data_IF_377294785340
#
_entry.id   IF_377294785340
#
_cell.length_a   1.000
_cell.length_b   1.000
_cell.length_c   1.000
_cell.angle_alpha   90.00
_cell.angle_beta   90.00
_cell.angle_gamma   90.00
#
_symmetry.space_group_name_H-M   'P 1'
#
loop_
_entity.id
_entity.type
_entity.pdbx_description
1 polymer ?
#
# COMPACT_ATOMS: atom_id res chain seq x y z
N UNK A 1 -23.99 -17.84 -2.10
CA UNK A 1 -23.72 -17.68 -0.59
C UNK A 1 -22.35 -18.27 -0.06
N UNK A 2 -21.58 -17.49 -0.25
CA UNK A 2 -19.86 -17.92 -0.19
C UNK A 2 -19.56 -16.75 0.44
N UNK A 3 -19.08 -16.99 2.00
CA UNK A 3 -18.32 -15.79 2.55
C UNK A 3 -18.31 -16.24 4.10
N UNK A 4 -18.99 -17.10 4.62
CA UNK A 4 -18.58 -17.54 6.06
C UNK A 4 -17.93 -18.75 6.83
N UNK A 5 -17.54 -19.37 5.75
CA UNK A 5 -17.19 -20.51 5.53
C UNK A 5 -15.99 -21.33 5.66
N UNK A 6 -15.23 -20.43 4.93
CA UNK A 6 -13.94 -20.70 4.25
C UNK A 6 -12.91 -19.54 5.14
N UNK A 7 -12.52 -19.75 6.53
CA UNK A 7 -11.76 -18.98 7.16
C UNK A 7 -10.32 -20.08 7.21
N UNK A 8 -9.00 -19.61 7.80
CA UNK A 8 -8.36 -20.91 7.95
C UNK A 8 -8.26 -21.82 9.33
N UNK A 9 -9.06 -20.61 10.06
CA UNK A 9 -9.52 -21.81 11.24
C UNK A 9 -10.63 -22.83 10.91
N UNK A 10 -11.16 -22.59 10.01
CA UNK A 10 -12.63 -23.77 9.66
C UNK A 10 -11.59 -24.88 8.54
N UNK A 11 -10.84 -24.54 7.94
CA UNK A 11 -9.85 -25.61 6.83
C UNK A 11 -9.36 -25.73 8.07
N UNK A 12 -8.37 -26.00 9.20
CA UNK A 12 -7.80 -26.59 10.16
C UNK A 12 -8.62 -27.54 10.60
N UNK A 13 -10.15 -27.46 11.12
CA UNK A 13 -10.64 -28.12 11.77
C UNK A 13 -11.41 -29.22 10.27
N UNK A 14 -11.34 -28.95 9.38
CA UNK A 14 -11.50 -29.60 8.20
C UNK A 14 -10.57 -31.05 7.92
N UNK A 15 -9.00 -30.11 8.12
CA UNK A 15 -8.20 -31.03 8.02
C UNK A 15 -8.40 -32.32 9.10
N UNK A 16 -8.19 -31.67 10.39
CA UNK A 16 -8.07 -32.75 11.59
C UNK A 16 -8.96 -33.62 11.43
N UNK A 17 -10.93 -33.25 11.23
CA UNK A 17 -11.56 -33.93 10.82
C UNK A 17 -11.40 -35.12 9.86
N UNK A 18 -10.69 -34.37 8.35
CA UNK A 18 -10.46 -35.39 7.30
C UNK A 18 -9.70 -37.04 7.97
N UNK A 19 -8.24 -36.63 8.85
CA UNK A 19 -7.36 -37.53 9.93
C UNK A 19 -8.03 -38.34 10.53
N UNK A 20 -9.10 -38.09 11.46
CA UNK A 20 -9.73 -38.50 12.45
C UNK A 20 -10.66 -39.64 11.73
N UNK A 21 -10.83 -39.24 11.08
CA UNK A 21 -12.29 -39.90 10.12
C UNK A 21 -11.36 -41.55 9.53
N UNK A 22 -10.46 -40.76 8.84
CA UNK A 22 -9.51 -42.02 8.31
C UNK A 22 -8.82 -42.80 9.38
N UNK A 23 -8.54 -42.43 10.54
CA UNK A 23 -7.88 -43.63 11.21
C UNK A 23 -9.32 -43.99 12.01
N UNK A 24 -10.86 -43.67 12.39
CA UNK A 24 -11.72 -44.34 12.51
C UNK A 24 -11.91 -45.73 11.42
N UNK A 25 -11.46 -45.28 10.22
CA UNK A 25 -12.23 -46.38 8.96
C UNK A 25 -10.89 -47.42 9.30
N UNK A 26 -9.57 -46.62 9.41
CA UNK A 26 -8.75 -48.16 9.66
C UNK A 26 -8.64 -48.87 10.77
N UNK A 27 -9.23 -48.37 11.64
CA UNK A 27 -10.13 -49.04 13.05
C UNK A 27 -11.02 -49.75 12.72
N UNK A 28 -11.76 -49.88 11.95
CA UNK A 28 -12.85 -50.68 10.98
C UNK A 28 -13.90 -50.17 10.54
N UNK A 29 -14.20 -48.89 10.56
CA UNK A 29 -15.05 -48.46 10.69
C UNK A 29 -15.53 -48.66 8.55
N UNK A 30 -15.43 -49.45 8.06
CA UNK A 30 -15.32 -49.61 6.42
C UNK A 30 -16.10 -48.70 5.63
N UNK A 31 -17.34 -48.63 6.22
CA UNK A 31 -17.78 -47.75 5.57
C UNK A 31 -17.72 -46.17 5.21
N UNK A 32 -17.09 -45.77 5.95
CA UNK A 32 -15.96 -44.55 6.03
C UNK A 32 -15.10 -44.52 4.44
N UNK A 33 -15.57 -43.79 3.29
CA UNK A 33 -14.98 -43.66 1.87
C UNK A 33 -14.54 -42.66 1.97
N UNK A 34 -13.39 -42.00 0.85
CA UNK A 34 -13.07 -40.38 0.64
C UNK A 34 -14.25 -39.40 0.32
N UNK A 35 -15.61 -40.16 -0.40
CA UNK A 35 -16.44 -39.41 -1.07
C UNK A 35 -17.47 -39.40 0.65
N UNK A 36 -17.67 -40.01 1.35
CA UNK A 36 -18.44 -40.02 2.05
C UNK A 36 -17.47 -38.54 3.19
N UNK A 37 -16.48 -38.69 3.16
CA UNK A 37 -15.71 -37.58 4.20
C UNK A 37 -16.21 -36.38 3.77
N UNK A 38 -15.79 -36.30 2.25
CA UNK A 38 -16.00 -34.96 1.48
C UNK A 38 -17.39 -34.27 2.16
N UNK A 39 -18.10 -34.95 1.62
CA UNK A 39 -19.64 -34.99 2.03
C UNK A 39 -19.89 -34.29 3.20
N UNK A 40 -19.33 -34.96 4.23
CA UNK A 40 -18.93 -34.51 5.77
C UNK A 40 -18.89 -33.36 6.13
N UNK A 41 -17.81 -33.03 5.73
CA UNK A 41 -16.50 -31.92 6.02
C UNK A 41 -17.16 -30.58 4.93
N UNK A 42 -18.14 -31.48 4.36
CA UNK A 42 -18.32 -29.94 3.00
C UNK A 42 -17.31 -29.45 2.11
N UNK A 43 -16.38 -30.53 1.69
CA UNK A 43 -15.27 -30.33 1.09
C UNK A 43 -15.16 -30.93 -0.26
N UNK A 44 -13.91 -30.47 -1.52
CA UNK A 44 -13.76 -31.62 -2.25
C UNK A 44 -13.40 -33.07 -2.00
N UNK A 45 -13.36 -33.94 -2.66
CA UNK A 45 -12.75 -35.16 -2.57
C UNK A 45 -11.35 -35.13 -2.52
N UNK A 46 -10.82 -33.97 -3.35
CA UNK A 46 -9.68 -33.81 -3.95
C UNK A 46 -8.64 -33.45 -2.66
N UNK A 47 -9.50 -32.28 -2.24
CA UNK A 47 -8.90 -32.20 -0.45
C UNK A 47 -8.84 -33.35 0.31
N UNK A 48 -9.99 -33.91 0.49
CA UNK A 48 -9.40 -35.40 1.39
C UNK A 48 -8.50 -35.97 1.02
N UNK A 49 -8.72 -36.35 -0.48
CA UNK A 49 -7.05 -36.96 -1.12
C UNK A 49 -5.51 -36.23 -0.63
N UNK A 50 -5.90 -34.82 -1.21
CA UNK A 50 -4.70 -34.30 -0.40
C UNK A 50 -4.00 -34.16 1.24
N UNK A 51 -5.35 -35.08 1.86
CA UNK A 51 -4.90 -34.77 3.03
C UNK A 51 -5.25 -36.17 3.35
N UNK A 52 -5.10 -37.21 3.04
CA UNK A 52 -5.58 -38.79 3.40
C UNK A 52 -4.07 -39.71 3.93
N UNK A 53 -3.18 -38.81 3.73
CA UNK A 53 -1.63 -39.76 3.57
C UNK A 53 -1.15 -38.51 5.03
N UNK A 54 -1.61 -37.46 5.46
CA UNK A 54 -1.11 -36.43 6.40
C UNK A 54 -1.04 -37.31 7.81
N UNK A 55 -0.29 -36.60 8.26
CA UNK A 55 -0.40 -36.49 9.96
C UNK A 55 -0.59 -35.56 10.77
N UNK A 56 -1.64 -35.52 11.52
CA UNK A 56 -2.29 -34.38 12.41
C UNK A 56 -1.46 -33.44 12.91
N UNK A 57 0.17 -33.70 12.94
CA UNK A 57 0.99 -32.23 13.01
C UNK A 57 1.65 -31.81 11.74
N UNK A 58 1.05 -32.14 10.66
CA UNK A 58 0.70 -31.48 9.28
C UNK A 58 -0.34 -30.48 9.14
N UNK A 59 -1.56 -30.82 9.96
CA UNK A 59 -2.91 -29.76 10.02
C UNK A 59 -2.32 -28.57 11.01
N UNK A 60 -1.05 -28.20 11.54
CA UNK A 60 -0.61 -27.12 12.17
C UNK A 60 0.15 -26.40 11.43
N UNK A 61 0.76 -27.01 10.75
CA UNK A 61 1.82 -26.52 9.90
C UNK A 61 2.03 -24.93 9.30
N UNK A 62 2.65 -24.16 9.97
CA UNK A 62 2.03 -22.81 9.64
C UNK A 62 2.88 -22.54 8.48
N UNK A 63 2.23 -22.45 6.74
CA UNK A 63 2.65 -21.89 5.87
C UNK A 63 3.05 -20.35 5.54
N UNK A 64 2.88 -19.88 6.59
CA UNK A 64 2.07 -18.17 6.82
C UNK A 64 3.92 -17.66 6.08
N UNK A 65 5.12 -18.38 5.81
CA UNK A 65 6.46 -18.16 6.19
C UNK A 65 6.62 -18.92 4.69
N UNK A 66 5.70 -19.23 3.78
CA UNK A 66 6.38 -20.34 2.66
C UNK A 66 6.65 -19.21 1.59
N UNK A 67 6.10 -17.73 1.62
CA UNK A 67 6.24 -17.18 0.29
C UNK A 67 7.79 -16.79 0.00
N UNK A 68 8.24 -16.07 -1.58
CA UNK A 68 9.18 -16.08 -1.81
C UNK A 68 10.07 -14.77 -0.82
N UNK A 69 11.39 -14.90 -0.73
CA UNK A 69 12.02 -14.58 -0.22
C UNK A 69 11.68 -12.83 -0.09
N UNK A 70 11.96 -11.59 0.50
CA UNK A 70 11.70 -10.60 0.28
C UNK A 70 12.49 -10.09 -0.42
N UNK A 71 12.46 -9.38 -1.71
CA UNK A 71 12.86 -8.82 -3.06
C UNK A 71 13.99 -7.74 -2.73
N UNK A 72 14.04 -7.03 -1.39
CA UNK A 72 14.66 -6.06 -1.36
C UNK A 72 15.61 -6.53 0.22
N UNK A 73 16.76 -5.98 -0.04
CA UNK A 73 18.22 -5.77 0.89
C UNK A 73 17.68 -4.82 1.96
N UNK A 74 18.24 -5.35 3.25
CA UNK A 74 17.98 -4.16 4.25
C UNK A 74 18.56 -2.93 3.87
N UNK A 75 20.16 -2.71 3.20
CA UNK A 75 20.57 -1.80 2.26
C UNK A 75 20.11 -0.97 1.68
N UNK A 76 18.99 -1.96 0.76
CA UNK A 76 18.25 -1.41 -0.24
C UNK A 76 16.66 -0.50 0.30
N UNK A 77 16.00 -1.38 1.47
CA UNK A 77 15.32 -0.38 2.42
C UNK A 77 15.57 1.07 2.80
N UNK A 78 16.99 0.84 3.73
CA UNK A 78 17.44 2.70 4.25
C UNK A 78 17.38 3.29 3.29
N UNK A 79 18.07 2.77 1.61
CA UNK A 79 18.01 3.92 0.57
C UNK A 79 16.29 4.25 0.41
N UNK A 80 15.85 3.67 0.38
CA UNK A 80 14.15 4.16 0.09
C UNK A 80 13.86 4.95 0.85
N UNK A 81 14.35 4.66 2.14
CA UNK A 81 13.29 5.48 3.54
C UNK A 81 14.54 6.77 3.61
N UNK A 82 15.47 6.89 3.21
CA UNK A 82 16.37 7.78 2.74
C UNK A 82 15.88 9.23 2.30
N UNK A 83 15.45 8.31 1.18
CA UNK A 83 14.81 9.26 -0.12
C UNK A 83 13.58 9.24 -0.09
N UNK A 84 12.93 8.84 0.50
CA UNK A 84 11.54 9.64 1.32
C UNK A 84 11.91 10.67 2.11
N UNK A 85 10.98 11.40 1.84
CA UNK A 85 10.97 12.98 2.74
C UNK A 85 11.98 13.73 1.28
N UNK A 86 12.17 13.62 0.52
CA UNK A 86 13.04 14.25 -0.46
C UNK A 86 12.63 14.72 -1.91
N UNK A 87 12.43 15.61 -2.17
CA UNK A 87 11.92 15.87 -3.64
C UNK A 87 13.03 15.23 -4.34
N UNK A 88 12.55 14.87 -5.86
CA UNK A 88 12.64 14.53 -7.53
C UNK A 88 13.66 12.98 -7.04
N UNK A 89 13.37 12.43 -5.98
CA UNK A 89 13.49 11.03 -5.55
C UNK A 89 12.34 9.76 -6.21
N UNK A 90 12.04 9.86 -7.30
CA UNK A 90 10.70 9.34 -8.06
C UNK A 90 11.22 7.72 -7.87
N UNK A 91 10.53 6.36 -8.10
CA UNK A 91 10.18 5.46 -7.68
C UNK A 91 11.88 4.80 -8.73
N UNK A 92 11.91 5.28 -9.79
CA UNK A 92 12.59 5.14 -11.08
C UNK A 92 14.05 5.35 -10.90
N UNK A 93 14.31 7.16 -9.85
CA UNK A 93 15.54 7.16 -9.73
C UNK A 93 16.22 6.48 -8.47
N UNK A 94 15.24 6.23 -7.17
CA UNK A 94 16.18 5.32 -5.96
C UNK A 94 16.00 4.27 -6.47
N UNK A 95 15.29 3.49 -7.63
CA UNK A 95 15.82 2.34 -8.28
C UNK A 95 17.32 2.31 -8.95
N UNK A 96 17.33 3.17 -9.59
CA UNK A 96 18.51 3.29 -10.66
C UNK A 96 19.69 3.66 -9.31
N UNK A 97 19.67 4.39 -8.11
CA UNK A 97 20.15 4.48 -7.38
C UNK A 97 20.47 3.38 -6.20
N UNK A 98 19.88 2.46 -6.03
CA UNK A 98 19.69 0.99 -5.40
C UNK A 98 20.72 0.13 -6.55
N UNK A 99 20.31 0.09 -7.63
CA UNK A 99 21.50 -0.73 -8.43
C UNK A 99 22.76 0.07 -8.91
N UNK A 100 23.06 1.33 -8.55
CA UNK A 100 24.43 1.63 -8.34
C UNK A 100 25.27 1.89 -7.48
N UNK A 101 24.18 1.83 -6.23
CA UNK A 101 25.34 1.71 -4.55
C UNK A 101 25.52 0.22 -4.02
N UNK A 102 23.98 -0.62 -3.87
CA UNK A 102 24.00 -1.66 -3.95
C UNK A 102 24.31 -2.81 -4.99
N UNK A 103 24.64 -2.67 -5.88
CA UNK A 103 24.57 -3.89 -6.84
C UNK A 103 23.21 -4.55 -7.05
N UNK A 104 22.25 -3.94 -6.73
CA UNK A 104 20.77 -4.70 -6.93
C UNK A 104 19.94 -4.11 -7.68
N UNK A 105 19.39 -5.09 -8.78
CA UNK A 105 18.16 -4.95 -9.78
C UNK A 105 16.89 -4.93 -9.02
N UNK A 106 16.09 -3.75 -8.67
CA UNK A 106 14.78 -3.58 -8.30
C UNK A 106 14.17 -2.29 -8.88
N UNK A 107 13.13 -3.16 -9.08
CA UNK A 107 12.02 -2.37 -10.02
C UNK A 107 11.29 -1.42 -9.14
N UNK A 108 10.72 0.09 -10.67
CA UNK A 108 9.98 1.22 -9.65
C UNK A 108 8.91 0.78 -8.99
N UNK A 109 8.50 -0.61 -9.37
CA UNK A 109 7.23 -1.02 -8.64
C UNK A 109 7.39 -1.74 -7.00
N UNK A 110 8.46 -2.29 -6.90
CA UNK A 110 8.97 -2.64 -5.86
C UNK A 110 9.17 -1.72 -5.02
N UNK A 111 9.98 -0.73 -5.75
CA UNK A 111 10.30 0.76 -4.35
C UNK A 111 8.97 1.26 -4.06
N UNK A 112 7.94 1.30 -4.99
CA UNK A 112 6.34 1.58 -4.71
C UNK A 112 5.48 0.80 -3.98
N UNK A 113 5.57 -0.09 -3.66
CA UNK A 113 5.24 -1.27 -3.07
C UNK A 113 5.51 -1.23 -1.84
N UNK A 114 7.07 -1.31 -1.55
CA UNK A 114 7.47 -0.98 -0.31
C UNK A 114 7.19 0.48 0.21
N UNK A 115 7.34 1.37 -0.23
CA UNK A 115 6.52 3.00 0.58
C UNK A 115 5.38 2.70 0.62
N UNK A 116 4.13 2.48 0.17
CA UNK A 116 3.05 1.85 0.47
C UNK A 116 3.10 1.16 1.46
N UNK A 117 3.67 -0.19 1.63
CA UNK A 117 3.59 -1.20 2.89
C UNK A 117 3.81 -0.37 4.31
N UNK A 118 5.01 0.73 3.79
CA UNK A 118 5.24 1.55 5.07
C UNK A 118 4.33 2.72 5.34
N UNK A 119 3.53 2.49 4.63
CA UNK A 119 2.20 3.59 5.49
C UNK A 119 2.58 5.30 4.29
N UNK A 120 3.68 5.40 3.50
CA UNK A 120 4.01 6.95 3.23
C UNK A 120 3.16 6.77 1.47
N UNK A 121 2.54 8.20 1.50
CA UNK A 121 1.84 8.33 0.29
C UNK A 121 2.41 9.70 -0.07
N UNK A 122 2.39 9.82 -1.68
CA UNK A 122 2.97 11.11 -2.50
C UNK A 122 2.11 12.12 -2.00
N UNK A 123 2.62 13.38 -1.90
CA UNK A 123 2.53 14.45 -1.30
C UNK A 123 3.09 15.06 -2.77
N UNK A 124 1.80 16.54 -3.34
CA UNK A 124 2.89 17.12 -4.32
C UNK A 124 2.92 18.46 -3.40
N UNK A 125 4.43 18.98 -3.43
CA UNK A 125 4.88 20.18 -2.65
C UNK A 125 4.71 21.30 -4.00
N UNK A 126 3.78 22.18 -3.27
CA UNK A 126 3.59 23.49 -4.19
C UNK A 126 4.72 24.73 -3.76
N UNK A 127 5.80 24.86 -4.72
CA UNK A 127 6.03 26.46 -3.82
C UNK A 127 5.95 27.14 -3.75
N UNK A 128 6.03 27.70 -1.95
CA UNK A 128 4.94 29.26 -1.68
C UNK A 128 5.90 30.20 -2.21
N UNK A 129 5.61 30.96 -2.74
CA UNK A 129 6.15 32.33 -3.38
C UNK A 129 7.04 33.12 -1.88
N UNK A 130 8.19 33.11 -1.59
CA UNK A 130 8.85 33.91 -0.97
C UNK A 130 8.21 35.04 -0.57
N UNK A 131 7.47 35.57 0.53
CA UNK A 131 7.15 36.90 0.88
C UNK A 131 8.30 37.86 1.68
N UNK A 132 8.41 38.28 0.42
CA UNK A 132 8.98 39.73 1.62
C UNK A 132 7.90 40.25 2.74
N UNK A 133 9.02 41.23 3.75
CA UNK A 133 8.03 41.95 4.98
C UNK A 133 7.38 42.58 4.27
N UNK A 134 7.66 43.73 3.16
CA UNK A 134 6.35 44.14 2.37
C UNK A 134 5.12 43.26 1.52
N UNK A 135 5.88 42.15 1.41
CA UNK A 135 4.70 42.02 0.52
C UNK A 135 3.60 41.34 1.98
N UNK A 136 3.70 40.85 3.07
CA UNK A 136 2.84 40.28 3.97
C UNK A 136 2.44 41.93 4.51
N UNK A 137 3.41 43.13 4.64
CA UNK A 137 2.36 44.20 5.12
C UNK A 137 0.89 44.42 3.73
N UNK A 138 1.73 44.52 2.66
CA UNK A 138 0.36 44.66 1.76
C UNK A 138 -0.82 44.05 1.51
N UNK A 139 -0.46 42.49 1.90
CA UNK A 139 -1.63 41.57 2.12
C UNK A 139 -2.17 41.72 3.08
N UNK A 140 -1.52 42.41 4.18
CA UNK A 140 -2.83 42.77 5.59
C UNK A 140 -3.37 43.81 5.18
N UNK A 141 -2.38 45.07 4.63
CA UNK A 141 -3.47 46.12 4.54
C UNK A 141 -4.89 46.32 3.76
N UNK A 142 -4.39 45.09 2.52
CA UNK A 142 -5.44 44.86 1.29
C UNK A 142 -6.56 43.85 2.00
N UNK A 143 -5.92 43.18 3.26
CA UNK A 143 -7.29 42.41 3.58
C UNK A 143 -8.03 42.86 4.43
N UNK A 144 -7.29 43.69 5.28
CA UNK A 144 -7.96 45.15 6.24
C UNK A 144 -8.72 46.07 5.47
N UNK A 145 -8.52 46.54 4.24
CA UNK A 145 -9.39 47.13 3.87
C UNK A 145 -10.52 46.57 3.15
N UNK A 146 -10.52 45.07 2.97
CA UNK A 146 -11.39 44.47 2.29
C UNK A 146 -12.18 44.10 3.06
N UNK A 147 -12.20 44.35 4.49
CA UNK A 147 -12.95 43.50 5.77
C UNK A 147 -14.34 44.53 5.44
N UNK A 148 -14.10 45.90 5.41
CA UNK A 148 -15.43 47.13 5.48
C UNK A 148 -16.30 46.60 4.56
N UNK A 149 -16.00 45.81 3.41
CA UNK A 149 -16.90 45.94 1.91
C UNK A 149 -17.82 44.78 2.40
N UNK A 150 -18.84 45.73 1.61
CA UNK A 150 -20.34 44.70 1.76
C UNK A 150 -20.62 43.56 0.25
N UNK A 151 -21.71 42.89 0.95
CA UNK A 151 -22.23 42.39 -0.64
C UNK A 151 -22.44 43.25 -1.73
N UNK A 152 -22.63 44.15 -1.33
CA UNK A 152 -23.39 45.38 -2.61
C UNK A 152 -21.77 45.85 -3.74
N UNK A 153 -20.99 46.04 -2.67
CA UNK A 153 -19.52 46.26 -2.84
C UNK A 153 -18.76 44.69 -4.23
N UNK A 154 -18.95 43.91 -3.60
CA UNK A 154 -18.53 42.55 -4.26
C UNK A 154 -19.36 42.63 -5.31
N UNK A 155 -20.21 43.13 -5.35
CA UNK A 155 -21.20 42.63 -6.45
C UNK A 155 -20.41 43.57 -8.29
N UNK A 156 -19.73 44.50 -7.03
CA UNK A 156 -18.93 45.80 -8.61
C UNK A 156 -17.58 44.82 -8.89
N UNK A 157 -17.34 43.72 -8.08
CA UNK A 157 -16.07 43.14 -8.29
C UNK A 157 -15.80 42.44 -9.39
N UNK A 158 -15.10 42.81 -10.83
CA UNK A 158 -14.59 41.66 -11.67
C UNK A 158 -13.10 41.14 -11.70
N UNK A 159 -13.41 40.10 -10.97
CA UNK A 159 -11.80 39.28 -10.74
C UNK A 159 -11.39 38.98 -11.86
N UNK A 160 -10.14 39.21 -12.81
CA UNK A 160 -9.39 39.00 -13.92
C UNK A 160 -7.65 38.34 -13.69
N UNK A 161 -7.63 37.10 -14.36
CA UNK A 161 -6.39 36.12 -14.00
C UNK A 161 -6.08 35.36 -15.34
N UNK A 162 -5.16 35.29 -15.58
CA UNK A 162 -4.12 34.44 -16.75
C UNK A 162 -4.09 33.74 -16.35
N UNK A 163 -4.32 32.40 -17.28
CA UNK A 163 -3.97 31.02 -16.83
C UNK A 163 -3.09 30.48 -18.10
N UNK A 164 -2.11 29.48 -18.17
CA UNK A 164 -1.43 29.17 -19.16
C UNK A 164 -2.56 27.83 -19.24
N UNK A 165 -2.43 28.01 -20.34
CA UNK A 165 -3.56 26.32 -20.87
C UNK A 165 -2.10 26.01 -22.48
N UNK A 166 -1.84 24.64 -22.02
CA UNK A 166 -0.95 23.53 -22.35
C UNK A 166 -1.33 23.25 -23.61
N UNK A 167 -0.60 23.40 -25.37
CA UNK A 167 -1.45 22.74 -26.71
C UNK A 167 -0.83 21.43 -26.72
N UNK A 168 0.51 21.46 -25.98
CA UNK A 168 1.10 19.91 -26.85
C UNK A 168 1.72 19.30 -25.16
N UNK A 169 2.21 19.35 -24.22
CA UNK A 169 2.18 18.63 -22.90
C UNK A 169 2.41 19.28 -21.79
N UNK A 170 1.57 18.82 -20.78
CA UNK A 170 1.79 19.59 -19.59
C UNK A 170 2.95 18.94 -18.78
N UNK A 171 3.43 20.21 -17.96
CA UNK A 171 4.51 20.25 -16.62
C UNK A 171 4.53 19.17 -15.98
N UNK A 172 5.88 18.17 -15.92
CA UNK A 172 5.67 16.81 -15.39
C UNK A 172 5.71 16.86 -13.74
N UNK A 173 4.51 17.43 -12.92
CA UNK A 173 4.60 17.10 -11.87
C UNK A 173 5.26 16.12 -10.39
N UNK A 174 5.39 15.02 -11.07
CA UNK A 174 6.15 13.58 -10.26
C UNK A 174 7.23 14.58 -9.87
N UNK A 175 8.33 15.21 -10.18
CA UNK A 175 9.35 15.50 -9.64
C UNK A 175 9.12 16.53 -8.20
N UNK A 176 8.23 17.00 -8.11
CA UNK A 176 7.70 17.88 -6.93
C UNK A 176 6.93 17.12 -5.94
N UNK A 177 6.99 15.95 -6.02
CA UNK A 177 6.37 14.81 -5.13
C UNK A 177 7.51 14.18 -3.59
N UNK A 178 7.25 14.55 -2.84
CA UNK A 178 7.45 13.87 -1.43
C UNK A 178 6.64 13.13 -0.90
N UNK A 179 7.56 11.52 -0.56
CA UNK A 179 6.94 10.33 0.10
C UNK A 179 7.13 10.75 1.37
N UNK A 180 5.86 10.79 2.42
CA UNK A 180 6.00 11.09 3.34
C UNK A 180 4.71 10.32 4.29
N UNK A 181 4.70 9.93 5.74
CA UNK A 181 3.72 9.50 6.38
C UNK A 181 2.53 10.59 6.31
N UNK A 182 2.66 11.79 6.46
CA UNK A 182 1.84 12.85 7.02
C UNK A 182 2.22 14.37 6.47
N UNK A 183 1.44 15.63 5.85
CA UNK A 183 2.44 16.20 5.41
C UNK A 183 3.22 17.39 6.54
N UNK A 184 2.50 16.49 7.95
CA UNK A 184 3.15 17.42 8.83
C UNK A 184 4.97 17.30 8.91
N UNK A 185 5.33 15.72 8.45
CA UNK A 185 6.46 15.05 8.29
C UNK A 185 7.04 16.10 7.20
N UNK A 186 6.93 16.65 6.36
CA UNK A 186 7.53 17.34 5.25
C UNK A 186 7.93 18.53 5.33
N UNK A 187 9.20 18.68 5.43
CA UNK A 187 9.87 20.32 6.24
C UNK A 187 9.60 20.89 4.87
N UNK A 188 8.68 21.84 5.76
CA UNK A 188 8.64 23.70 4.93
C UNK A 188 9.28 24.00 4.79
N UNK A 189 10.24 24.26 3.51
CA UNK A 189 11.35 25.04 3.20
C UNK A 189 10.73 26.67 3.11
N UNK A 190 11.07 27.14 4.44
CA UNK A 190 10.37 28.65 4.36
C UNK A 190 11.57 28.96 3.91
#
# INVERSE_FOLDING_TARGET
MAGAYDTEQQRMIDRIKCITFREARDAGATFINRQWIADKIHRTTRFVTEWWEKSCDQCFADYSNAGPKLKLSRAAQDIIREASGHQRKSGSVVAKEIAKKQKEYVTRQTVNNYRRREGLKPFHVISRPLKSETHISDRLWLCDWLKDWTEEDFLHLAPSDEFYVWTVRKPNYQNDRIWAKSVEDIEDDE
#
